data_IF_278301526587
#
_entry.id   IF_278301526587
#
_cell.length_a   1.000
_cell.length_b   1.000
_cell.length_c   1.000
_cell.angle_alpha   90.00
_cell.angle_beta   90.00
_cell.angle_gamma   90.00
#
_symmetry.space_group_name_H-M   'P 1'
#
loop_
_entity.id
_entity.type
_entity.pdbx_description
1 polymer ?
#
# COMPACT_ATOMS: atom_id res chain seq x y z
N UNK A 1 -8.59 -20.74 19.19
CA UNK A 1 -7.61 -19.55 18.77
C UNK A 1 -8.42 -18.24 18.46
N UNK A 2 -8.09 -17.29 19.27
CA UNK A 2 -8.68 -15.84 18.86
C UNK A 2 -8.17 -15.75 17.11
N UNK A 3 -9.57 -15.25 16.44
CA UNK A 3 -8.82 -14.58 15.41
C UNK A 3 -8.07 -13.15 15.43
N UNK A 4 -6.50 -13.20 15.64
CA UNK A 4 -5.71 -12.10 16.10
C UNK A 4 -5.96 -11.42 14.50
N UNK A 5 -6.63 -10.31 14.54
CA UNK A 5 -6.67 -9.61 13.37
C UNK A 5 -5.36 -8.72 13.36
N UNK A 6 -4.79 -8.39 11.68
CA UNK A 6 -3.37 -7.74 11.08
C UNK A 6 -3.75 -6.15 11.51
N UNK A 7 -3.09 -5.59 12.33
CA UNK A 7 -3.34 -4.02 12.63
C UNK A 7 -2.60 -3.32 11.68
N UNK A 8 -3.29 -2.66 10.99
CA UNK A 8 -2.66 -1.88 9.85
C UNK A 8 -3.08 -0.10 9.98
N UNK A 9 -2.10 0.12 9.74
CA UNK A 9 -1.46 2.32 9.72
C UNK A 9 -1.43 2.54 8.11
N UNK A 10 -2.27 3.53 8.12
CA UNK A 10 -2.97 4.35 6.61
C UNK A 10 -1.29 5.30 6.78
N UNK A 11 -0.74 6.20 5.81
CA UNK A 11 0.63 7.05 5.71
C UNK A 11 -0.60 7.76 4.20
N UNK A 12 -0.10 8.87 4.49
CA UNK A 12 -1.09 9.92 3.04
C UNK A 12 -2.54 9.18 3.23
N UNK A 13 -3.62 10.15 2.98
CA UNK A 13 -5.20 10.07 3.13
C UNK A 13 -5.44 11.30 1.99
N UNK A 14 -5.11 10.87 0.90
CA UNK A 14 -5.43 11.08 -0.48
C UNK A 14 -6.11 10.18 -1.41
N UNK A 15 -6.73 10.77 -2.55
CA UNK A 15 -7.92 9.87 -2.66
C UNK A 15 -7.94 8.34 -3.33
N UNK A 16 -6.78 7.92 -3.31
CA UNK A 16 -6.10 6.92 -3.48
C UNK A 16 -5.84 5.82 -2.44
N UNK A 17 -5.51 6.34 -1.07
CA UNK A 17 -5.83 6.06 0.25
C UNK A 17 -7.45 5.12 0.32
N UNK A 18 -8.32 6.10 -0.11
CA UNK A 18 -9.70 5.80 0.58
C UNK A 18 -10.41 4.41 -0.25
N UNK A 19 -9.51 4.27 -1.84
CA UNK A 19 -9.97 2.73 -2.08
C UNK A 19 -9.50 2.19 -1.52
N UNK A 20 -8.08 2.10 -0.82
CA UNK A 20 -7.47 0.68 -0.01
C UNK A 20 -8.43 0.70 1.01
N UNK A 21 -9.01 1.68 1.82
CA UNK A 21 -9.48 2.37 2.97
C UNK A 21 -10.92 0.82 2.94
N UNK A 22 -11.26 1.64 1.98
CA UNK A 22 -12.79 0.75 1.39
C UNK A 22 -12.32 -0.64 1.38
N UNK A 23 -11.49 -1.57 1.30
CA UNK A 23 -11.25 -2.67 0.85
C UNK A 23 -11.14 -3.34 2.57
N UNK A 24 -10.08 -2.52 3.34
CA UNK A 24 -9.44 -3.48 4.58
C UNK A 24 -10.43 -3.06 5.58
N UNK A 25 -11.67 -2.37 5.40
CA UNK A 25 -12.96 -2.20 6.43
C UNK A 25 -13.30 -3.35 6.17
N UNK A 26 -13.84 -4.56 5.11
CA UNK A 26 -14.21 -5.48 4.77
C UNK A 26 -13.56 -6.43 5.23
N UNK A 27 -12.31 -6.59 5.15
CA UNK A 27 -11.25 -7.69 5.36
C UNK A 27 -11.63 -8.13 7.10
N UNK A 28 -12.31 -9.30 7.17
CA UNK A 28 -12.17 -9.94 8.70
C UNK A 28 -11.21 -10.23 9.72
N UNK A 29 -10.32 -10.38 8.98
CA UNK A 29 -9.01 -10.07 9.49
C UNK A 29 -7.83 -9.41 9.59
N UNK A 30 -8.95 -7.87 9.31
CA UNK A 30 -7.74 -6.63 8.96
C UNK A 30 -8.35 -5.70 10.28
N UNK A 31 -7.79 -4.87 11.00
CA UNK A 31 -8.01 -3.93 11.91
C UNK A 31 -7.11 -2.67 11.45
N UNK A 32 -7.83 -1.61 10.93
CA UNK A 32 -7.37 -0.22 10.50
C UNK A 32 -7.04 0.36 12.01
N UNK A 33 -5.95 0.61 12.17
CA UNK A 33 -5.74 1.10 14.22
C UNK A 33 -4.96 2.26 13.92
N UNK A 34 -4.84 2.68 12.78
CA UNK A 34 -4.40 4.83 13.17
C UNK A 34 -3.87 5.11 11.49
N UNK A 35 -4.04 6.50 11.33
CA UNK A 35 -3.76 7.08 9.63
C UNK A 35 -3.07 8.24 10.26
N UNK A 36 -2.33 8.73 9.23
CA UNK A 36 -1.42 9.89 9.32
C UNK A 36 -1.30 10.73 7.91
N UNK A 37 -1.65 11.75 7.83
CA UNK A 37 -1.80 12.66 6.58
C UNK A 37 -0.94 14.42 7.53
N UNK A 38 -0.18 15.21 6.79
CA UNK A 38 -0.02 16.30 7.19
C UNK A 38 -0.80 17.32 7.24
N UNK A 39 -2.32 17.45 6.35
CA UNK A 39 -3.29 18.08 6.10
C UNK A 39 -4.39 17.51 7.06
N UNK A 40 -4.95 18.44 8.09
CA UNK A 40 -6.04 18.13 8.83
C UNK A 40 -7.03 17.92 8.22
N UNK A 41 -7.87 18.51 7.05
CA UNK A 41 -8.95 18.47 6.43
C UNK A 41 -8.72 16.67 5.84
N UNK A 42 -7.58 16.29 5.32
CA UNK A 42 -7.65 14.79 4.66
C UNK A 42 -7.63 13.76 6.38
N UNK A 43 -7.41 14.08 7.39
CA UNK A 43 -7.35 13.50 8.66
C UNK A 43 -9.12 13.21 8.43
N UNK A 44 -10.03 14.45 9.05
CA UNK A 44 -11.01 14.57 8.98
C UNK A 44 -11.64 13.66 8.08
N UNK A 45 -11.41 13.80 7.09
CA UNK A 45 -12.22 12.73 5.29
C UNK A 45 -12.28 11.65 5.50
N UNK A 46 -11.06 10.95 6.48
CA UNK A 46 -11.42 9.34 6.79
C UNK A 46 -12.68 8.97 7.53
N UNK A 47 -12.71 9.65 8.28
CA UNK A 47 -13.91 9.74 9.42
C UNK A 47 -15.17 9.44 8.97
N UNK A 48 -15.08 10.80 7.82
CA UNK A 48 -16.31 11.40 7.23
C UNK A 48 -17.07 10.12 6.91
N UNK A 49 -16.07 9.66 5.39
CA UNK A 49 -15.79 8.74 4.92
C UNK A 49 -15.91 7.06 5.02
N UNK A 50 -16.09 6.88 6.32
CA UNK A 50 -16.00 5.70 6.65
C UNK A 50 -15.63 5.70 8.16
N UNK A 51 -17.16 5.68 8.64
CA UNK A 51 -18.00 6.20 9.66
C UNK A 51 -17.23 5.11 11.31
N UNK A 52 -16.83 3.79 10.47
CA UNK A 52 -16.80 2.55 10.75
C UNK A 52 -15.08 2.93 11.76
N UNK A 53 -14.19 3.83 11.56
CA UNK A 53 -13.36 4.09 12.10
C UNK A 53 -13.57 5.33 12.70
N UNK A 54 -14.86 5.60 13.28
CA UNK A 54 -14.89 7.06 13.83
C UNK A 54 -14.00 6.22 15.37
N UNK A 55 -13.31 7.13 16.05
CA UNK A 55 -12.46 7.00 16.97
C UNK A 55 -11.09 6.33 16.81
N UNK A 56 -10.72 6.36 15.53
CA UNK A 56 -9.25 5.66 14.99
C UNK A 56 -8.61 6.75 15.36
N UNK A 57 -7.23 6.81 15.98
CA UNK A 57 -6.29 8.00 16.76
C UNK A 57 -5.99 8.01 14.39
N UNK A 58 -5.71 9.73 14.70
CA UNK A 58 -4.95 10.37 13.91
C UNK A 58 -3.33 11.36 13.85
N UNK A 59 -2.33 11.58 12.78
CA UNK A 59 -1.77 11.84 13.00
C UNK A 59 -0.71 12.73 11.70
N UNK A 60 -0.43 13.42 12.68
CA UNK A 60 0.23 14.75 11.35
C UNK A 60 1.32 14.07 10.75
N UNK A 61 2.05 13.14 11.37
CA UNK A 61 3.55 12.65 10.41
C UNK A 61 3.13 10.55 11.20
N UNK A 62 3.74 10.50 10.10
CA UNK A 62 4.06 8.38 9.83
C UNK A 62 5.08 8.10 11.23
N UNK A 63 6.08 9.08 11.39
CA UNK A 63 6.97 8.92 12.61
C UNK A 63 5.82 8.83 13.85
N UNK A 64 5.08 9.27 14.30
CA UNK A 64 3.89 10.02 15.45
C UNK A 64 3.20 8.61 15.51
N UNK A 65 2.41 7.87 14.16
CA UNK A 65 1.83 6.69 13.90
C UNK A 65 2.32 5.47 14.22
N UNK A 66 4.05 5.46 13.53
CA UNK A 66 4.33 4.14 14.22
C UNK A 66 4.78 4.34 15.51
N UNK A 67 5.15 5.64 16.33
CA UNK A 67 5.60 5.41 17.82
C UNK A 67 4.32 4.79 18.56
N UNK A 68 3.09 5.41 18.15
CA UNK A 68 2.07 5.59 19.29
C UNK A 68 0.87 4.09 19.44
N UNK A 69 1.13 3.81 17.69
CA UNK A 69 0.28 2.57 17.70
C UNK A 69 0.68 1.44 17.12
N UNK A 70 2.05 1.97 17.03
CA UNK A 70 2.89 0.49 16.78
C UNK A 70 2.25 -0.61 15.41
N UNK A 71 1.80 -0.43 14.76
CA UNK A 71 0.75 -0.88 13.33
C UNK A 71 1.70 -2.62 13.07
N UNK A 72 1.19 -3.73 12.66
CA UNK A 72 2.41 -4.57 12.01
C UNK A 72 2.19 -4.45 10.28
N UNK A 73 1.39 -3.90 9.79
CA UNK A 73 1.51 -3.38 8.84
C UNK A 73 1.07 -1.77 8.58
N UNK A 74 1.93 -1.22 7.31
CA UNK A 74 1.18 -0.46 7.00
C UNK A 74 0.82 -0.01 4.88
N UNK A 75 0.11 0.44 5.04
CA UNK A 75 -0.39 1.24 3.79
C UNK A 75 -0.13 2.49 3.58
N UNK A 76 1.02 2.82 2.78
CA UNK A 76 1.44 3.92 2.06
C UNK A 76 1.01 3.99 0.81
N UNK A 77 0.84 5.58 0.91
CA UNK A 77 -0.41 6.05 -0.25
C UNK A 77 -0.14 7.94 -0.68
N UNK A 78 1.29 8.11 -0.45
CA UNK A 78 1.52 9.24 0.05
C UNK A 78 2.36 10.00 -1.77
N UNK A 79 2.94 11.41 -1.84
CA UNK A 79 3.85 11.51 -3.26
C UNK A 79 4.78 10.63 -3.50
N UNK A 80 5.26 10.40 -4.47
CA UNK A 80 6.22 9.12 -4.43
C UNK A 80 7.78 9.29 -3.59
N UNK A 81 7.73 10.72 -3.69
CA UNK A 81 9.03 11.26 -2.90
C UNK A 81 8.96 11.17 -1.65
N UNK A 82 8.51 10.55 -1.14
CA UNK A 82 7.90 10.61 0.38
C UNK A 82 8.31 8.61 0.67
N UNK A 83 8.05 7.88 -0.42
CA UNK A 83 8.05 6.28 -0.47
C UNK A 83 9.07 6.01 0.19
N UNK A 84 10.01 6.27 -0.04
CA UNK A 84 11.74 5.62 0.58
C UNK A 84 11.37 5.92 1.84
N UNK A 85 12.31 7.10 2.22
CA UNK A 85 11.97 6.86 3.72
C UNK A 85 10.37 6.67 4.42
N UNK A 86 9.37 6.92 4.09
CA UNK A 86 8.51 5.61 4.80
C UNK A 86 8.17 4.53 4.96
N UNK A 87 9.14 3.63 4.11
CA UNK A 87 8.85 2.20 3.87
C UNK A 87 10.37 2.12 4.84
N UNK A 88 11.62 2.48 4.35
CA UNK A 88 12.34 2.27 5.37
C UNK A 88 11.99 2.43 7.30
N UNK A 89 11.25 3.75 7.21
CA UNK A 89 11.06 3.72 8.91
C UNK A 89 9.69 3.24 9.76
N UNK A 90 9.21 2.36 8.69
CA UNK A 90 8.32 1.50 9.02
C UNK A 90 8.65 -0.02 9.35
N UNK A 91 9.90 -0.47 8.54
CA UNK A 91 10.90 -1.34 8.72
C UNK A 91 11.30 -1.55 9.46
N UNK A 92 11.84 0.08 10.12
CA UNK A 92 12.71 -0.25 11.30
C UNK A 92 11.88 -0.10 12.48
N UNK A 93 10.83 0.31 12.32
CA UNK A 93 9.22 -0.12 13.63
C UNK A 93 8.79 -0.96 13.78
N UNK A 94 9.00 -2.26 13.18
CA UNK A 94 9.03 -3.48 12.95
C UNK A 94 7.43 -4.25 12.05
N UNK A 95 7.03 -3.02 11.17
CA UNK A 95 5.91 -2.89 10.06
C UNK A 95 6.17 -3.56 9.28
N UNK A 96 4.99 -4.63 8.43
CA UNK A 96 5.46 -4.27 7.00
C UNK A 96 4.73 -3.60 6.33
N UNK A 97 4.98 -3.33 4.75
CA UNK A 97 4.63 -2.23 4.28
C UNK A 97 3.76 -2.57 2.68
N UNK A 98 2.98 -2.10 2.45
CA UNK A 98 2.42 -1.92 1.06
C UNK A 98 2.69 -0.69 0.30
N UNK A 99 3.31 -0.08 -0.14
CA UNK A 99 3.68 0.84 -0.80
C UNK A 99 3.13 1.12 -2.29
N UNK A 100 2.01 2.39 -3.15
CA UNK A 100 1.69 2.90 -3.87
C UNK A 100 3.01 2.38 -4.92
N UNK A 101 2.58 2.55 -5.95
CA UNK A 101 3.15 2.65 -7.29
C UNK A 101 3.68 3.76 -7.63
N UNK A 102 4.59 4.51 -8.07
CA UNK A 102 6.19 3.45 -8.20
C UNK A 102 7.21 3.15 -7.02
N UNK A 103 7.17 2.61 -6.47
CA UNK A 103 7.80 2.06 -5.32
C UNK A 103 8.48 3.29 -4.42
N UNK A 104 9.58 3.87 -5.46
CA UNK A 104 10.61 5.16 -5.15
C UNK A 104 10.86 5.53 -6.68
N UNK A 105 11.78 6.52 -6.57
CA UNK A 105 12.18 7.58 -7.59
C UNK A 105 13.67 7.15 -8.70
N UNK A 106 14.64 6.56 -7.83
CA UNK A 106 15.45 6.28 -8.09
C UNK A 106 15.55 4.72 -7.80
N UNK A 107 16.95 3.82 -8.40
CA UNK A 107 17.71 2.79 -8.07
C UNK A 107 18.32 3.06 -6.52
N UNK A 108 19.07 4.16 -6.05
CA UNK A 108 19.46 4.40 -5.14
C UNK A 108 18.56 4.09 -3.77
N UNK A 109 17.60 4.59 -4.23
CA UNK A 109 16.01 4.78 -3.35
C UNK A 109 15.80 2.70 -3.03
N UNK A 110 15.49 2.38 -4.30
CA UNK A 110 15.62 0.79 -4.47
C UNK A 110 15.92 0.18 -3.67
N UNK A 111 17.45 0.29 -3.98
CA UNK A 111 18.89 -0.66 -3.05
C UNK A 111 18.33 -0.29 -1.28
N UNK A 112 18.04 0.81 -1.14
CA UNK A 112 18.02 1.46 0.21
C UNK A 112 16.86 0.52 1.12
N UNK A 113 15.34 0.54 -0.02
CA UNK A 113 14.42 -0.38 0.61
C UNK A 113 15.22 -1.35 0.93
N UNK A 114 15.16 -2.06 -0.61
CA UNK A 114 15.82 -3.51 -0.15
C UNK A 114 16.71 -3.92 1.18
N UNK A 115 17.90 -3.31 1.11
CA UNK A 115 18.76 -3.34 2.80
C UNK A 115 17.68 -3.38 3.73
N UNK A 116 17.03 -2.21 4.29
CA UNK A 116 16.03 -2.52 5.24
C UNK A 116 15.51 -3.64 5.08
N UNK A 117 14.62 -3.33 3.87
CA UNK A 117 13.47 -5.28 3.93
C UNK A 117 14.42 -6.18 4.40
N UNK A 118 15.69 -6.11 3.77
CA UNK A 118 16.68 -7.46 4.08
C UNK A 118 17.25 -7.61 5.82
N UNK A 119 17.30 -6.50 6.59
CA UNK A 119 17.98 -6.11 7.84
C UNK A 119 16.95 -6.47 8.96
N UNK A 120 15.41 -5.88 8.54
CA UNK A 120 14.09 -6.11 9.40
C UNK A 120 13.61 -7.84 9.12
N UNK A 121 13.90 -8.46 7.78
CA UNK A 121 13.08 -9.81 7.75
C UNK A 121 11.48 -9.32 7.31
N UNK A 122 11.32 -8.23 7.07
CA UNK A 122 9.69 -7.80 6.80
C UNK A 122 9.10 -8.11 5.54
N UNK A 123 8.39 -7.75 5.03
CA UNK A 123 7.54 -7.50 4.21
C UNK A 123 7.36 -6.51 3.52
N UNK A 124 7.79 -6.21 2.41
CA UNK A 124 8.04 -5.20 1.23
C UNK A 124 6.35 -5.61 0.04
N UNK A 125 5.87 -4.95 -0.18
CA UNK A 125 4.95 -5.07 -1.27
C UNK A 125 4.47 -3.87 -2.16
N UNK A 126 4.53 -3.79 -3.54
CA UNK A 126 4.10 -3.02 -4.23
C UNK A 126 3.02 -3.03 -5.12
N UNK A 127 2.68 -2.22 -4.63
CA UNK A 127 0.82 -1.74 -5.37
C UNK A 127 0.66 -2.67 -7.01
N UNK A 128 1.04 -3.18 -7.36
CA UNK A 128 1.01 -3.57 -9.01
C UNK A 128 -0.29 -4.31 -8.68
N UNK A 129 -1.65 -3.52 -8.68
CA UNK A 129 -2.80 -4.50 -8.48
C UNK A 129 -3.04 -5.30 -10.07
N UNK A 130 -2.14 -5.29 -11.39
CA UNK A 130 -2.46 -5.46 -12.37
C UNK A 130 -2.10 -7.54 -11.74
N UNK A 131 -0.99 -7.55 -11.15
CA UNK A 131 -0.42 -8.87 -10.90
C UNK A 131 -1.65 -9.96 -10.15
N UNK A 132 -2.70 -9.40 -9.63
CA UNK A 132 -3.19 -10.02 -9.32
C UNK A 132 -4.72 -9.98 -9.69
N UNK A 133 -4.90 -9.56 -10.63
CA UNK A 133 -6.63 -9.70 -11.47
C UNK A 133 -6.61 -10.49 -12.47
N UNK A 134 -7.81 -11.42 -12.50
CA UNK A 134 -7.78 -12.49 -12.78
C UNK A 134 -7.66 -12.50 -14.32
N UNK A 135 -7.71 -11.37 -15.32
CA UNK A 135 -6.53 -11.73 -16.60
C UNK A 135 -5.77 -11.31 -16.72
N UNK A 136 -5.00 -10.49 -16.36
CA UNK A 136 -3.32 -11.03 -16.45
C UNK A 136 -3.01 -12.69 -15.79
N UNK A 137 -3.52 -13.11 -14.50
CA UNK A 137 -3.46 -14.26 -14.04
C UNK A 137 -3.50 -15.38 -15.16
N UNK A 138 -4.66 -15.44 -16.09
CA UNK A 138 -5.32 -15.98 -17.19
C UNK A 138 -4.35 -16.12 -18.15
N UNK A 139 -3.83 -15.01 -18.14
CA UNK A 139 -2.91 -14.78 -19.77
C UNK A 139 -1.74 -15.13 -19.31
N UNK A 140 -1.04 -14.81 -17.93
CA UNK A 140 0.44 -15.86 -17.48
C UNK A 140 -0.11 -17.47 -17.42
N UNK A 141 -0.95 -17.81 -16.89
CA UNK A 141 -1.12 -18.82 -16.99
C UNK A 141 -1.15 -19.50 -18.71
N UNK A 142 -2.06 -19.01 -19.56
CA UNK A 142 -1.82 -19.91 -21.11
C UNK A 142 0.23 -19.69 -21.56
N UNK A 143 0.46 -18.98 -21.24
CA UNK A 143 2.16 -18.31 -21.41
C UNK A 143 2.76 -19.44 -20.69
N UNK A 144 3.01 -19.24 -19.32
CA UNK A 144 3.27 -20.89 -18.45
C UNK A 144 2.95 -22.17 -18.88
N UNK A 145 1.97 -22.64 -19.45
CA UNK A 145 1.77 -24.03 -19.94
C UNK A 145 1.87 -23.99 -21.15
N UNK A 146 2.79 -23.08 -21.95
CA UNK A 146 2.81 -23.15 -23.45
C UNK A 146 1.41 -23.19 -24.23
N UNK A 147 0.17 -22.96 -23.94
CA UNK A 147 -1.30 -22.82 -24.56
C UNK A 147 -1.35 -21.97 -25.94
N UNK A 148 -0.18 -20.99 -25.64
CA UNK A 148 0.04 -19.92 -27.18
C UNK A 148 1.15 -20.31 -27.65
N UNK A 149 2.06 -21.37 -27.48
CA UNK A 149 3.24 -21.44 -27.74
C UNK A 149 4.55 -20.32 -27.11
N UNK A 150 5.29 -20.03 -28.20
CA UNK A 150 6.50 -19.47 -27.66
C UNK A 150 5.97 -17.83 -28.16
N UNK A 151 6.01 -16.86 -27.28
CA UNK A 151 6.01 -15.70 -26.94
C UNK A 151 6.75 -15.03 -27.71
N UNK A 152 6.10 -14.57 -28.97
CA UNK A 152 7.49 -14.19 -30.01
C UNK A 152 7.61 -12.34 -29.88
N UNK A 153 6.16 -11.55 -29.72
CA UNK A 153 5.99 -10.29 -29.32
C UNK A 153 4.70 -10.24 -28.71
N UNK A 154 4.73 -8.93 -28.08
CA UNK A 154 3.74 -8.53 -27.18
C UNK A 154 3.25 -7.22 -27.58
N UNK A 155 2.12 -7.04 -27.49
CA UNK A 155 1.37 -5.81 -28.08
C UNK A 155 0.48 -4.95 -27.17
N UNK A 156 0.57 -4.04 -26.28
CA UNK A 156 -0.05 -3.74 -25.21
C UNK A 156 -0.77 -2.46 -25.56
N UNK A 157 -1.97 -2.11 -25.29
CA UNK A 157 -2.72 -0.51 -25.91
C UNK A 157 -3.50 -0.04 -24.60
N UNK A 158 -3.28 0.64 -23.73
CA UNK A 158 -3.78 1.31 -22.72
C UNK A 158 -4.50 3.16 -22.90
N UNK A 159 -5.69 2.65 -23.23
CA UNK A 159 -6.28 4.12 -23.51
C UNK A 159 -6.98 4.27 -22.06
N UNK A 160 -6.82 5.76 -21.62
CA UNK A 160 -7.71 6.12 -20.11
C UNK A 160 -7.83 7.56 -20.68
N UNK A 161 -8.88 8.19 -19.96
CA UNK A 161 -9.11 9.45 -20.30
C UNK A 161 -8.63 10.18 -18.89
N UNK A 162 -7.28 10.74 -18.54
CA UNK A 162 -6.65 11.30 -17.97
C UNK A 162 -7.56 13.00 -17.91
N UNK A 163 -8.68 13.54 -18.29
CA UNK A 163 -9.45 14.67 -18.75
C UNK A 163 -10.53 14.59 -18.62
N UNK A 164 -11.25 13.89 -18.01
CA UNK A 164 -12.65 13.56 -17.34
C UNK A 164 -12.78 13.82 -16.18
N UNK A 165 -11.94 14.94 -15.47
CA UNK A 165 -12.15 14.98 -14.02
C UNK A 165 -12.40 16.19 -13.90
#
# INVERSE_FOLDING_TARGET
MGDARVRVGLIGLGNNMLSHVGRLVQMADVEVVGACDPVADMRARVHDRYPVLAGMPTFATHEELLAQVAPEAVVISTPHAFHCQQVVDALGAGAHALVEKPMVNSVREANEVIRAREASGKVVMVSYQRHTQAPYLKIKELIDTGRIGTVEMIVALQNQSWYAG
#
